data_IF_383407260297
#
_entry.id   IF_383407260297
#
_cell.length_a   1.000
_cell.length_b   1.000
_cell.length_c   1.000
_cell.angle_alpha   90.00
_cell.angle_beta   90.00
_cell.angle_gamma   90.00
#
_symmetry.space_group_name_H-M   'P 1'
#
loop_
_entity.id
_entity.type
_entity.pdbx_description
1 polymer ?
#
# COMPACT_ATOMS: atom_id res chain seq x y z
N UNK A 1 -64.65 2.18 -79.76
CA UNK A 1 -63.88 1.26 -80.08
C UNK A 1 -63.03 1.39 -78.92
N UNK A 2 -62.56 0.37 -77.99
CA UNK A 2 -62.56 -0.10 -76.64
C UNK A 2 -61.27 -0.18 -76.22
N UNK A 3 -60.76 0.59 -75.80
CA UNK A 3 -59.56 0.02 -74.88
C UNK A 3 -59.66 -0.34 -73.28
N UNK A 4 -59.24 -1.12 -73.67
CA UNK A 4 -58.78 -2.30 -72.39
C UNK A 4 -57.71 -1.95 -71.14
N UNK A 5 -57.81 -1.42 -70.36
CA UNK A 5 -57.32 -1.10 -69.02
C UNK A 5 -56.58 -2.17 -68.29
N UNK A 6 -55.28 -2.76 -68.34
CA UNK A 6 -54.55 -3.84 -67.24
C UNK A 6 -54.27 -3.24 -65.94
N UNK A 7 -54.63 -3.57 -64.97
CA UNK A 7 -54.60 -3.19 -63.66
C UNK A 7 -53.26 -4.05 -62.80
N UNK A 8 -52.46 -3.08 -62.86
CA UNK A 8 -51.02 -3.54 -62.01
C UNK A 8 -51.67 -3.73 -61.09
N UNK A 9 -51.21 -5.18 -60.64
CA UNK A 9 -51.86 -5.95 -59.02
C UNK A 9 -50.22 -5.23 -58.01
N UNK A 10 -50.54 -4.19 -57.16
CA UNK A 10 -49.62 -3.84 -55.71
C UNK A 10 -49.30 -4.98 -55.39
N UNK A 11 -48.10 -5.62 -55.68
CA UNK A 11 -47.59 -6.31 -54.78
C UNK A 11 -47.19 -6.16 -53.03
N UNK A 12 -47.81 -6.59 -52.09
CA UNK A 12 -47.41 -6.22 -50.72
C UNK A 12 -46.20 -6.50 -50.16
N UNK A 13 -45.94 -5.12 -49.54
CA UNK A 13 -44.57 -5.08 -49.15
C UNK A 13 -44.55 -5.41 -47.62
N UNK A 14 -45.63 -6.47 -47.55
CA UNK A 14 -45.27 -7.02 -46.25
C UNK A 14 -44.48 -8.79 -45.56
N UNK A 15 -43.52 -8.72 -45.90
CA UNK A 15 -42.36 -9.53 -46.38
C UNK A 15 -41.46 -9.23 -45.38
N UNK A 16 -40.81 -7.73 -45.46
CA UNK A 16 -39.18 -7.35 -45.37
C UNK A 16 -39.84 -6.99 -43.67
N UNK A 17 -40.67 -6.81 -43.15
CA UNK A 17 -40.86 -6.33 -41.72
C UNK A 17 -40.69 -7.53 -40.62
N UNK A 18 -41.15 -8.72 -40.93
CA UNK A 18 -41.66 -10.05 -40.23
C UNK A 18 -40.10 -10.87 -40.23
N UNK A 19 -39.36 -10.82 -41.51
CA UNK A 19 -37.51 -11.17 -41.19
C UNK A 19 -36.82 -10.01 -40.23
N UNK A 20 -36.87 -8.71 -40.05
CA UNK A 20 -36.24 -7.63 -39.17
C UNK A 20 -36.72 -8.33 -37.46
N UNK A 21 -37.32 -8.17 -37.48
CA UNK A 21 -38.32 -8.49 -36.30
C UNK A 21 -37.85 -9.89 -35.43
N UNK A 22 -37.59 -10.89 -36.75
CA UNK A 22 -37.36 -12.30 -36.62
C UNK A 22 -35.42 -12.00 -36.14
N UNK A 23 -34.65 -11.68 -37.05
CA UNK A 23 -33.32 -11.19 -36.93
C UNK A 23 -33.44 -10.11 -35.72
N UNK A 24 -33.43 -9.65 -35.52
CA UNK A 24 -33.86 -8.83 -34.25
C UNK A 24 -33.82 -9.94 -32.81
N UNK A 25 -34.78 -10.17 -32.83
CA UNK A 25 -35.03 -11.45 -31.84
C UNK A 25 -34.20 -12.98 -31.60
N UNK A 26 -33.29 -13.43 -32.77
CA UNK A 26 -32.06 -14.18 -32.68
C UNK A 26 -30.83 -13.39 -31.88
N UNK A 27 -31.02 -12.14 -32.82
CA UNK A 27 -29.56 -11.25 -32.22
C UNK A 27 -29.69 -11.08 -30.70
N UNK A 28 -30.78 -10.68 -30.28
CA UNK A 28 -31.24 -10.61 -28.59
C UNK A 28 -31.30 -12.19 -28.00
N UNK A 29 -31.44 -12.92 -28.50
CA UNK A 29 -31.37 -14.71 -27.83
C UNK A 29 -30.08 -15.01 -27.89
N UNK A 30 -29.24 -14.85 -28.83
CA UNK A 30 -27.54 -14.85 -28.88
C UNK A 30 -26.70 -14.05 -27.97
N UNK A 31 -27.05 -12.89 -27.89
CA UNK A 31 -27.09 -11.63 -26.86
C UNK A 31 -26.83 -12.18 -25.55
N UNK A 32 -28.05 -12.41 -25.23
CA UNK A 32 -28.31 -13.11 -23.16
C UNK A 32 -27.71 -14.48 -23.45
N UNK A 33 -27.35 -15.02 -24.42
CA UNK A 33 -26.64 -16.67 -24.24
C UNK A 33 -25.92 -15.85 -23.95
N UNK A 34 -25.00 -15.43 -24.65
CA UNK A 34 -23.18 -14.73 -24.75
C UNK A 34 -23.26 -14.13 -23.31
N UNK A 35 -24.10 -13.29 -22.70
CA UNK A 35 -24.41 -12.63 -21.46
C UNK A 35 -24.53 -13.53 -20.23
N UNK A 36 -24.75 -15.19 -20.04
CA UNK A 36 -25.05 -15.91 -19.50
C UNK A 36 -23.80 -16.93 -19.16
N UNK A 37 -23.03 -16.80 -20.32
CA UNK A 37 -21.80 -17.69 -20.69
C UNK A 37 -21.06 -17.61 -19.48
N UNK A 38 -20.98 -16.32 -18.97
CA UNK A 38 -19.70 -15.75 -18.59
C UNK A 38 -19.68 -15.81 -16.99
N UNK A 39 -20.77 -16.72 -17.06
CA UNK A 39 -20.97 -16.95 -15.47
C UNK A 39 -21.31 -18.21 -14.89
N UNK A 40 -21.17 -19.19 -15.46
CA UNK A 40 -21.58 -20.28 -15.51
C UNK A 40 -20.31 -21.39 -15.72
N UNK A 41 -18.72 -21.25 -15.72
CA UNK A 41 -17.78 -21.81 -14.95
C UNK A 41 -17.53 -21.96 -13.62
N UNK A 42 -18.04 -22.34 -12.73
CA UNK A 42 -17.62 -22.64 -11.80
C UNK A 42 -16.43 -23.42 -11.07
N UNK A 43 -15.80 -24.32 -12.43
CA UNK A 43 -14.72 -25.22 -12.55
C UNK A 43 -13.60 -24.31 -11.72
N UNK A 44 -12.83 -24.92 -10.38
CA UNK A 44 -12.54 -24.93 -9.52
C UNK A 44 -12.18 -23.48 -8.48
N UNK A 45 -13.49 -22.85 -8.78
CA UNK A 45 -13.51 -21.48 -7.87
C UNK A 45 -13.46 -21.36 -6.81
N UNK A 46 -14.56 -22.40 -6.11
CA UNK A 46 -14.29 -22.87 -4.53
C UNK A 46 -14.11 -24.02 -4.31
N UNK A 47 -12.97 -24.52 -3.97
CA UNK A 47 -12.11 -25.64 -3.45
C UNK A 47 -12.00 -26.04 -2.30
N UNK A 48 -12.48 -27.26 -1.58
CA UNK A 48 -12.74 -27.87 -0.50
C UNK A 48 -11.62 -27.17 0.68
N UNK A 49 -11.12 -25.75 0.51
CA UNK A 49 -9.94 -25.51 1.64
C UNK A 49 -10.52 -24.32 2.14
N UNK A 50 -9.82 -23.85 2.97
CA UNK A 50 -10.41 -22.35 3.63
C UNK A 50 -9.50 -21.81 2.94
N UNK A 51 -9.68 -20.70 2.77
CA UNK A 51 -9.12 -19.17 2.11
C UNK A 51 -9.03 -18.45 3.46
N UNK A 52 -8.32 -16.76 3.31
CA UNK A 52 -8.05 -15.73 4.51
C UNK A 52 -9.53 -16.13 5.07
N UNK A 53 -10.46 -15.42 4.27
CA UNK A 53 -11.70 -14.47 4.15
C UNK A 53 -12.39 -15.70 4.74
N UNK A 54 -12.41 -16.98 4.05
CA UNK A 54 -13.51 -18.07 4.32
C UNK A 54 -14.42 -17.83 5.49
N UNK A 55 -15.67 -18.14 5.38
CA UNK A 55 -16.44 -18.61 6.88
C UNK A 55 -15.91 -19.73 7.04
N UNK A 56 -15.97 -20.26 8.47
CA UNK A 56 -15.50 -21.42 9.03
C UNK A 56 -17.07 -22.11 9.73
N UNK A 57 -17.34 -22.80 9.37
CA UNK A 57 -18.88 -23.60 10.50
C UNK A 57 -18.08 -24.44 11.91
N UNK A 58 -16.40 -24.52 12.12
CA UNK A 58 -15.83 -25.59 13.08
C UNK A 58 -15.52 -24.38 14.04
N UNK A 59 -15.51 -23.06 13.61
CA UNK A 59 -15.02 -22.15 15.12
C UNK A 59 -16.50 -21.37 15.68
N UNK A 60 -16.68 -21.11 16.54
CA UNK A 60 -17.64 -20.45 16.95
C UNK A 60 -18.17 -18.90 16.73
N UNK A 61 -16.35 -18.31 16.01
CA UNK A 61 -16.32 -17.16 15.96
C UNK A 61 -16.34 -17.45 14.12
N UNK A 62 -16.88 -18.13 13.27
CA UNK A 62 -17.03 -18.83 12.47
C UNK A 62 -15.83 -17.72 11.70
N UNK A 63 -14.78 -17.43 12.04
CA UNK A 63 -13.11 -16.86 11.06
C UNK A 63 -12.63 -18.26 10.56
N UNK A 64 -12.38 -18.53 9.54
CA UNK A 64 -11.36 -19.62 8.96
C UNK A 64 -9.86 -19.23 9.18
N UNK A 65 -9.98 -17.94 8.87
CA UNK A 65 -8.39 -17.23 9.60
C UNK A 65 -7.83 -16.90 11.24
N UNK A 66 -6.94 -17.73 11.91
CA UNK A 66 -7.01 -17.54 13.18
C UNK A 66 -6.06 -16.37 13.68
N UNK A 67 -6.30 -15.79 14.60
CA UNK A 67 -4.39 -15.26 15.46
C UNK A 67 -4.06 -16.09 15.95
N UNK A 68 -2.71 -15.68 15.84
CA UNK A 68 -1.23 -16.35 16.72
C UNK A 68 -1.48 -17.18 18.41
N UNK A 69 -1.57 -18.56 18.37
CA UNK A 69 -1.38 -18.55 20.09
C UNK A 69 -0.52 -17.10 20.62
N UNK A 70 -1.34 -17.24 21.92
CA UNK A 70 -0.47 -16.17 22.62
C UNK A 70 0.78 -16.73 23.15
N UNK A 71 2.09 -16.24 23.53
CA UNK A 71 3.08 -16.43 23.60
C UNK A 71 4.02 -17.53 22.02
N UNK A 72 3.57 -17.13 21.31
CA UNK A 72 3.95 -17.89 19.96
C UNK A 72 4.46 -16.71 19.23
N UNK A 73 6.12 -17.18 18.72
CA UNK A 73 6.88 -16.57 17.79
C UNK A 73 7.03 -17.36 16.44
N UNK A 74 6.12 -17.13 15.13
CA UNK A 74 6.35 -17.58 13.85
C UNK A 74 8.18 -17.87 13.62
N UNK A 75 8.57 -18.80 13.02
CA UNK A 75 10.03 -19.03 12.85
C UNK A 75 10.41 -17.86 11.64
N UNK A 76 11.25 -17.03 11.97
CA UNK A 76 11.88 -16.04 11.52
C UNK A 76 11.47 -14.74 11.52
N UNK A 77 10.83 -14.88 12.71
CA UNK A 77 9.72 -13.53 12.97
C UNK A 77 10.39 -12.78 14.23
N UNK A 78 11.31 -13.30 14.91
CA UNK A 78 11.86 -12.94 16.24
C UNK A 78 12.09 -11.84 16.01
N UNK A 79 11.30 -10.91 16.70
CA UNK A 79 11.78 -9.24 16.84
C UNK A 79 12.78 -9.39 18.08
N UNK A 80 13.65 -9.38 17.81
CA UNK A 80 15.25 -9.34 18.88
C UNK A 80 15.50 -8.03 19.21
N UNK A 81 15.46 -7.34 17.72
CA UNK A 81 15.97 -5.99 18.00
C UNK A 81 15.24 -5.05 18.23
N UNK A 82 14.29 -4.19 19.50
CA UNK A 82 13.49 -3.43 19.40
C UNK A 82 13.73 -2.21 18.62
N UNK A 83 14.98 -1.48 18.96
CA UNK A 83 15.69 -0.71 17.74
C UNK A 83 14.73 -0.54 16.35
N UNK A 84 15.48 -2.11 15.78
CA UNK A 84 15.09 -1.82 14.49
C UNK A 84 13.25 -1.73 14.04
N UNK A 85 12.95 -2.74 14.87
CA UNK A 85 11.44 -3.15 14.55
C UNK A 85 10.57 -2.31 15.49
N UNK A 86 10.72 -1.58 15.93
CA UNK A 86 9.74 -0.51 16.73
C UNK A 86 10.08 1.39 16.55
N UNK A 87 11.66 1.56 16.30
CA UNK A 87 11.68 2.56 16.44
C UNK A 87 12.24 3.10 17.71
N UNK A 88 11.97 2.31 18.62
CA UNK A 88 12.34 2.91 20.04
C UNK A 88 13.32 2.13 21.06
N UNK A 89 14.07 2.87 22.09
CA UNK A 89 14.99 2.90 22.56
C UNK A 89 14.65 1.43 23.85
N UNK A 90 15.91 0.39 24.29
CA UNK A 90 15.34 -0.45 24.71
C UNK A 90 14.83 -0.58 25.74
N UNK A 91 15.20 0.30 26.94
CA UNK A 91 14.39 1.03 28.01
C UNK A 91 13.66 2.31 28.26
N UNK A 92 12.18 2.07 27.56
CA UNK A 92 11.25 3.50 27.43
C UNK A 92 10.61 4.07 28.70
N UNK A 93 10.82 5.21 28.52
CA UNK A 93 10.47 6.14 29.86
C UNK A 93 8.94 6.34 29.78
N UNK A 94 8.71 6.35 30.90
CA UNK A 94 7.30 6.56 31.24
C UNK A 94 7.00 8.48 31.06
N UNK A 95 7.46 8.81 30.41
CA UNK A 95 7.46 10.00 29.71
C UNK A 95 6.28 10.12 29.01
N UNK A 96 5.16 10.90 29.13
CA UNK A 96 4.57 11.04 28.20
C UNK A 96 4.93 12.09 26.81
N UNK A 97 4.52 11.49 25.84
CA UNK A 97 4.84 12.09 24.35
C UNK A 97 4.02 13.39 24.64
N UNK A 98 4.73 14.32 24.62
CA UNK A 98 3.92 16.04 24.41
C UNK A 98 3.51 16.17 23.30
N UNK A 99 2.26 17.00 23.17
CA UNK A 99 1.63 17.13 21.89
C UNK A 99 1.00 18.92 21.57
N UNK A 100 1.44 19.67 20.60
CA UNK A 100 0.21 21.00 20.34
C UNK A 100 0.10 20.87 19.60
N UNK A 101 -0.86 22.16 19.18
CA UNK A 101 -1.86 22.51 18.34
C UNK A 101 -0.98 23.57 17.49
N UNK A 102 -1.00 23.37 16.10
CA UNK A 102 -0.65 23.89 15.33
C UNK A 102 -1.42 25.21 14.58
N UNK A 103 -1.29 26.41 14.04
CA UNK A 103 -2.18 27.01 13.38
C UNK A 103 -3.59 26.69 12.36
N UNK A 104 -3.30 25.76 11.96
CA UNK A 104 -4.13 24.95 11.08
C UNK A 104 -4.59 23.99 11.88
N UNK A 105 -4.65 23.41 13.42
CA UNK A 105 -6.13 22.79 14.45
C UNK A 105 -5.24 21.69 14.12
N UNK A 106 -4.18 21.51 13.51
CA UNK A 106 -3.80 19.80 13.76
C UNK A 106 -2.87 19.35 14.78
N UNK A 107 -3.06 18.51 15.75
CA UNK A 107 -2.19 18.01 16.29
C UNK A 107 -0.68 17.66 15.31
N UNK A 108 0.04 17.99 16.84
CA UNK A 108 1.31 17.62 16.27
C UNK A 108 2.75 17.59 17.70
N UNK A 109 3.50 16.38 17.78
CA UNK A 109 4.30 15.77 18.47
C UNK A 109 5.48 16.79 18.31
N UNK A 110 5.57 17.43 19.90
CA UNK A 110 7.00 18.19 19.84
C UNK A 110 7.86 17.30 21.15
N UNK A 111 7.56 16.45 21.48
CA UNK A 111 8.40 15.55 22.20
C UNK A 111 8.27 13.96 21.69
N UNK A 112 10.01 13.41 21.89
CA UNK A 112 10.00 12.23 21.73
C UNK A 112 10.75 11.60 22.31
N UNK A 113 10.37 11.02 23.45
CA UNK A 113 10.92 10.47 24.59
C UNK A 113 11.63 9.20 24.57
N UNK A 114 11.03 8.30 23.33
CA UNK A 114 11.42 6.99 23.35
C UNK A 114 11.94 6.48 22.12
N UNK A 115 11.78 7.67 21.45
CA UNK A 115 12.18 7.63 20.04
C UNK A 115 13.96 7.48 19.77
N UNK A 116 14.57 5.87 19.13
CA UNK A 116 15.64 6.69 18.82
C UNK A 116 16.46 7.33 18.08
N UNK A 117 17.32 8.01 18.15
CA UNK A 117 17.90 9.22 17.33
C UNK A 117 18.85 8.92 16.19
N UNK A 118 19.20 7.66 15.84
CA UNK A 118 20.19 6.83 15.32
C UNK A 118 19.47 5.76 14.70
N UNK A 119 20.03 5.38 13.35
CA UNK A 119 19.78 4.08 12.96
C UNK A 119 19.98 2.70 12.99
N UNK A 120 19.47 2.19 13.26
CA UNK A 120 20.04 0.88 13.87
C UNK A 120 20.32 -0.13 12.71
N UNK A 121 19.95 0.49 11.37
CA UNK A 121 21.18 -0.36 10.56
C UNK A 121 22.15 0.74 9.91
N UNK A 122 23.58 0.06 9.22
CA UNK A 122 23.96 1.01 8.64
C UNK A 122 23.29 2.19 7.31
N UNK A 123 23.46 3.41 7.16
CA UNK A 123 23.09 4.29 5.89
C UNK A 123 23.97 3.88 4.80
N UNK A 124 23.82 3.35 3.60
CA UNK A 124 24.97 3.20 2.77
C UNK A 124 23.86 3.95 1.60
N UNK A 125 24.81 4.08 0.42
CA UNK A 125 24.21 4.65 -1.08
C UNK A 125 23.23 3.63 -1.08
N UNK A 126 23.07 2.31 -1.11
CA UNK A 126 21.71 1.64 -1.31
C UNK A 126 20.48 1.50 -0.95
N UNK A 127 20.80 1.57 0.34
CA UNK A 127 19.69 2.22 1.19
C UNK A 127 18.96 3.82 1.17
N UNK A 128 19.66 4.43 0.61
CA UNK A 128 19.46 5.61 0.53
C UNK A 128 18.65 5.31 -1.21
N UNK A 129 18.96 4.78 -1.93
CA UNK A 129 18.65 4.69 -3.50
C UNK A 129 17.01 4.17 -3.02
N UNK A 130 17.35 2.52 -2.33
CA UNK A 130 16.42 1.83 -2.02
C UNK A 130 15.45 2.76 -0.81
N UNK A 131 15.14 3.47 -0.35
CA UNK A 131 14.23 4.47 0.27
C UNK A 131 13.53 5.19 -1.00
N UNK A 132 14.53 5.90 -1.62
CA UNK A 132 14.00 6.72 -2.91
C UNK A 132 12.78 5.77 -3.67
N UNK A 133 13.15 4.91 -4.11
CA UNK A 133 12.29 3.85 -4.78
C UNK A 133 10.50 3.60 -4.17
N UNK A 134 10.80 3.12 -2.79
CA UNK A 134 9.81 3.28 -1.95
C UNK A 134 9.30 4.35 -1.18
N UNK A 135 9.87 5.29 -1.47
CA UNK A 135 9.41 7.08 -0.84
C UNK A 135 8.23 7.13 -2.47
N UNK A 136 8.57 6.81 -3.55
CA UNK A 136 8.00 7.74 -4.64
C UNK A 136 7.20 6.34 -5.51
N UNK A 137 6.81 5.26 -4.20
CA UNK A 137 5.87 4.44 -4.77
C UNK A 137 4.53 5.20 -3.25
N UNK A 138 4.58 5.01 -2.26
CA UNK A 138 4.12 5.01 -1.05
C UNK A 138 4.28 6.51 -0.30
N UNK A 139 5.23 7.43 -0.08
CA UNK A 139 5.11 8.61 -0.03
C UNK A 139 4.72 9.99 -0.73
N UNK A 140 5.35 10.04 -2.06
CA UNK A 140 4.90 10.43 -2.91
C UNK A 140 3.70 11.61 -3.36
N UNK A 141 2.62 10.61 -2.90
CA UNK A 141 1.39 10.92 -3.30
C UNK A 141 0.64 11.80 -2.71
N UNK A 142 1.21 12.29 -1.35
CA UNK A 142 0.93 13.22 -0.14
C UNK A 142 1.70 14.44 0.34
N UNK A 143 3.29 13.58 0.20
CA UNK A 143 3.95 14.45 0.63
C UNK A 143 5.05 15.19 -0.36
N UNK A 144 4.53 14.90 -1.54
CA UNK A 144 5.56 15.72 -2.95
C UNK A 144 6.65 15.03 -3.23
N UNK A 145 7.14 15.24 -4.40
CA UNK A 145 8.74 14.78 -4.70
C UNK A 145 10.14 14.92 -3.73
N UNK A 146 9.91 16.36 -3.24
CA UNK A 146 10.90 16.60 -2.30
C UNK A 146 10.31 16.77 -0.93
N UNK A 147 9.41 16.91 -0.60
CA UNK A 147 9.09 16.62 0.87
C UNK A 147 8.02 17.62 1.60
N UNK A 148 7.73 18.54 0.70
CA UNK A 148 7.55 19.96 1.05
C UNK A 148 5.44 19.60 1.42
N UNK A 149 4.91 18.75 1.22
CA UNK A 149 3.78 18.02 1.50
C UNK A 149 2.33 18.59 0.80
N UNK A 150 3.15 18.33 -1.08
CA UNK A 150 2.44 18.87 -2.17
C UNK A 150 2.31 18.01 -2.64
N UNK A 151 2.02 17.13 -2.36
CA UNK A 151 1.56 16.25 -3.40
C UNK A 151 -0.18 15.77 -4.08
N UNK A 152 0.19 14.98 -5.13
CA UNK A 152 -1.21 14.38 -5.98
C UNK A 152 -2.47 15.10 -5.11
N UNK A 153 -2.55 14.63 -4.63
CA UNK A 153 -3.46 14.51 -3.77
C UNK A 153 -4.39 15.45 -2.79
N UNK A 154 -3.23 16.49 -2.07
CA UNK A 154 -3.44 17.44 -1.47
C UNK A 154 -4.06 18.43 -2.17
N UNK A 155 -3.12 18.45 -3.53
CA UNK A 155 -3.51 19.49 -4.62
C UNK A 155 -5.07 19.20 -5.27
N UNK A 156 -5.68 18.26 -5.06
CA UNK A 156 -6.80 17.50 -4.88
C UNK A 156 -7.95 17.50 -3.97
N UNK A 157 -7.25 18.49 -2.73
CA UNK A 157 -8.17 19.28 -1.53
C UNK A 157 -7.79 18.02 -0.41
N UNK A 158 -7.20 17.46 -0.14
CA UNK A 158 -6.70 16.18 0.59
C UNK A 158 -5.93 17.17 1.87
N UNK A 159 -5.89 17.28 3.33
CA UNK A 159 -4.94 17.76 3.98
C UNK A 159 -3.52 17.75 3.73
N UNK A 160 -2.79 18.91 3.47
CA UNK A 160 -1.71 19.14 3.98
C UNK A 160 -1.02 18.15 4.61
N UNK A 161 0.06 17.61 4.67
CA UNK A 161 0.80 17.38 5.36
C UNK A 161 1.69 17.79 5.83
N UNK A 162 2.30 18.09 7.11
CA UNK A 162 3.57 19.02 7.46
C UNK A 162 4.69 19.11 6.48
N UNK A 163 5.52 19.74 6.10
CA UNK A 163 6.77 19.40 5.25
C UNK A 163 7.91 19.22 6.00
N UNK A 164 8.82 18.16 5.49
CA UNK A 164 9.88 17.48 6.32
C UNK A 164 10.92 18.43 6.67
N UNK A 165 11.19 19.88 5.62
CA UNK A 165 11.82 20.46 6.06
C UNK A 165 11.63 21.63 7.22
N UNK A 166 10.54 21.24 7.98
CA UNK A 166 9.96 22.66 9.16
C UNK A 166 11.39 22.24 10.16
N UNK A 167 11.77 22.87 11.01
CA UNK A 167 13.32 22.99 12.11
C UNK A 167 12.50 21.52 13.20
N UNK A 168 11.10 21.37 13.83
CA UNK A 168 10.86 20.32 14.75
C UNK A 168 11.08 18.81 13.88
N UNK A 169 10.92 18.63 12.50
CA UNK A 169 10.96 17.39 11.98
C UNK A 169 12.02 17.45 11.17
N UNK A 170 13.22 18.52 11.59
CA UNK A 170 14.86 18.28 10.57
C UNK A 170 15.55 18.08 12.23
N UNK A 171 14.94 17.95 13.43
CA UNK A 171 15.46 18.02 14.87
C UNK A 171 14.88 16.92 15.32
N UNK A 172 13.65 16.52 14.96
CA UNK A 172 13.02 14.89 15.25
C UNK A 172 13.86 13.66 15.57
N UNK A 173 14.20 12.82 16.19
CA UNK A 173 14.82 11.30 15.83
C UNK A 173 14.05 10.74 14.61
N UNK A 174 15.15 9.74 14.59
CA UNK A 174 14.66 8.65 13.49
C UNK A 174 13.61 7.85 13.78
N UNK A 175 13.61 7.34 14.81
CA UNK A 175 12.68 6.43 15.75
C UNK A 175 10.92 7.32 15.04
N UNK A 176 11.10 8.69 15.50
CA UNK A 176 9.66 9.13 15.47
C UNK A 176 9.45 8.98 14.05
N UNK A 177 9.66 9.12 12.91
CA UNK A 177 9.43 8.60 11.76
C UNK A 177 8.84 7.29 11.51
N UNK A 178 9.86 6.59 11.83
CA UNK A 178 9.44 4.98 12.05
C UNK A 178 8.12 4.42 12.62
N UNK A 179 7.73 5.18 14.01
CA UNK A 179 6.68 5.09 14.67
C UNK A 179 5.35 5.60 13.48
N UNK A 180 5.77 6.90 13.42
CA UNK A 180 4.81 7.91 12.14
C UNK A 180 4.18 6.45 11.16
N UNK A 181 5.23 6.45 10.31
CA UNK A 181 4.99 5.19 9.18
C UNK A 181 4.11 4.16 9.50
N UNK A 182 4.77 3.73 10.80
CA UNK A 182 4.07 1.98 11.33
C UNK A 182 3.02 2.15 11.92
N UNK A 183 2.75 3.40 12.76
CA UNK A 183 1.32 3.39 13.57
C UNK A 183 0.19 4.34 12.70
N UNK A 184 0.79 4.72 11.84
CA UNK A 184 0.09 6.18 11.42
C UNK A 184 0.03 7.44 12.60
N UNK A 185 -0.50 8.16 12.27
CA UNK A 185 -0.65 9.87 12.58
C UNK A 185 -1.64 10.57 12.43
N UNK A 186 -2.48 11.30 13.24
CA UNK A 186 -3.95 12.27 12.46
C UNK A 186 -4.78 11.08 11.16
N UNK A 187 -4.05 12.49 10.23
CA UNK A 187 -4.71 11.79 8.80
C UNK A 187 -4.04 10.62 8.08
N UNK A 188 -2.87 10.11 8.48
CA UNK A 188 -1.69 9.24 7.77
C UNK A 188 -1.95 8.25 8.15
N UNK A 189 -2.68 7.21 7.51
CA UNK A 189 -2.84 5.83 8.10
C UNK A 189 -1.79 4.91 8.00
N UNK A 190 -1.64 3.66 9.09
CA UNK A 190 -0.78 2.59 9.27
C UNK A 190 -0.59 2.19 8.15
N UNK A 191 1.41 2.05 7.76
CA UNK A 191 1.90 1.61 6.74
C UNK A 191 2.67 0.23 6.95
N UNK A 192 2.34 -0.36 8.29
CA UNK A 192 3.15 -1.51 9.08
C UNK A 192 2.70 -2.74 8.09
N UNK A 193 1.47 -2.97 7.39
CA UNK A 193 1.33 -4.21 6.47
C UNK A 193 2.09 -3.83 5.23
N UNK A 194 1.79 -2.60 4.31
CA UNK A 194 2.11 -2.79 3.15
C UNK A 194 3.91 -2.52 2.90
N UNK A 195 4.98 -2.09 4.04
CA UNK A 195 6.42 -1.77 4.18
C UNK A 195 6.75 -2.20 4.98
N UNK A 196 7.79 -3.38 4.32
CA UNK A 196 8.36 -4.01 5.78
C UNK A 196 9.48 -3.13 6.43
N UNK A 197 9.91 -3.37 8.10
CA UNK A 197 10.65 -2.88 8.49
C UNK A 197 12.07 -2.26 7.75
N UNK A 198 12.95 -2.98 7.11
CA UNK A 198 14.14 -2.86 6.38
C UNK A 198 13.79 -1.37 5.26
N UNK A 199 12.65 -1.42 4.28
CA UNK A 199 12.14 -0.19 4.06
C UNK A 199 11.56 0.84 4.40
N UNK A 200 10.94 0.68 5.54
CA UNK A 200 10.31 1.99 6.54
C UNK A 200 12.06 2.57 6.75
N UNK A 201 12.44 2.24 7.13
CA UNK A 201 14.25 2.50 7.21
C UNK A 201 15.03 3.47 6.07
N UNK A 202 14.80 2.60 5.18
CA UNK A 202 15.38 2.92 4.03
C UNK A 202 14.36 4.48 3.22
N UNK A 203 13.36 4.28 3.46
CA UNK A 203 12.38 5.77 3.29
C UNK A 203 12.81 6.70 4.25
N UNK A 204 13.63 6.52 5.18
CA UNK A 204 13.78 7.41 6.47
C UNK A 204 15.15 7.80 6.13
N UNK A 205 16.01 7.19 5.90
CA UNK A 205 17.25 7.55 4.99
C UNK A 205 16.90 8.88 4.05
N UNK A 206 16.11 8.56 3.05
CA UNK A 206 15.61 9.46 1.81
C UNK A 206 15.31 10.45 2.62
N UNK A 207 14.14 10.33 3.23
CA UNK A 207 13.82 11.60 3.63
C UNK A 207 15.10 12.64 4.47
N UNK A 208 16.20 11.88 5.00
CA UNK A 208 16.99 12.72 5.86
C UNK A 208 17.76 12.97 4.83
N UNK A 209 18.08 12.21 3.54
CA UNK A 209 18.83 12.86 2.19
C UNK A 209 17.92 14.42 1.86
N UNK A 210 16.80 14.22 1.22
CA UNK A 210 16.15 15.40 1.48
C UNK A 210 15.96 16.74 1.99
N UNK A 211 15.87 16.21 3.21
CA UNK A 211 16.54 17.45 4.52
C UNK A 211 17.50 17.85 4.25
N UNK A 212 18.80 17.15 4.13
CA UNK A 212 20.23 17.33 3.71
C UNK A 212 20.27 18.15 2.55
N UNK A 213 19.60 18.21 1.27
CA UNK A 213 19.57 18.86 0.24
C UNK A 213 19.11 20.11 0.10
N UNK A 214 17.75 20.20 0.75
CA UNK A 214 17.33 21.37 0.71
C UNK A 214 17.78 22.69 1.98
N UNK A 215 18.78 22.15 2.80
CA UNK A 215 19.64 22.88 3.43
C UNK A 215 20.98 22.67 3.67
N UNK A 216 22.00 22.56 3.16
CA UNK A 216 22.94 21.58 3.37
C UNK A 216 23.94 22.31 4.62
N UNK A 217 23.69 23.53 4.70
CA UNK A 217 24.35 23.99 6.21
C UNK A 217 24.29 23.84 7.73
N UNK A 218 23.25 23.36 7.52
CA UNK A 218 22.90 22.70 8.90
C UNK A 218 23.27 21.19 9.14
N UNK A 219 24.04 21.27 10.22
CA UNK A 219 24.66 19.87 10.44
C UNK A 219 23.55 19.16 10.86
N UNK A 220 22.92 18.46 9.82
CA UNK A 220 21.89 17.32 10.24
C UNK A 220 22.81 16.24 11.23
N UNK A 221 22.34 16.31 12.61
CA UNK A 221 23.60 15.00 13.07
C UNK A 221 22.97 13.34 12.52
N UNK A 222 23.37 13.12 11.50
CA UNK A 222 23.98 11.75 10.46
C UNK A 222 24.98 11.27 11.39
N UNK A 223 24.63 11.35 12.41
CA UNK A 223 25.70 10.15 13.04
C UNK A 223 26.01 8.63 12.53
N UNK A 224 27.35 9.03 11.71
CA UNK A 224 27.80 7.67 10.91
C UNK A 224 28.38 7.16 12.20
N UNK A 225 28.09 6.48 13.50
CA UNK A 225 29.03 5.97 13.75
C UNK A 225 29.06 4.45 13.53
N UNK A 226 30.38 4.73 12.47
CA UNK A 226 31.23 3.76 11.83
C UNK A 226 31.09 2.55 13.24
N UNK A 227 30.53 1.86 14.18
CA UNK A 227 30.78 0.80 14.90
C UNK A 227 30.20 0.11 14.41
N UNK A 228 31.32 -1.26 14.42
CA UNK A 228 31.17 -2.45 13.88
C UNK A 228 30.56 -3.64 15.21
N UNK A 229 29.05 -3.41 14.00
CA UNK A 229 28.55 -4.90 14.97
C UNK A 229 28.17 -5.45 14.23
N UNK A 230 28.95 -6.81 14.74
CA UNK A 230 28.93 -8.25 13.89
C UNK A 230 27.37 -8.57 13.74
N UNK A 231 26.75 -8.43 14.01
CA UNK A 231 25.70 -9.08 13.71
C UNK A 231 24.13 -8.50 12.62
N UNK A 232 24.86 -7.98 11.72
CA UNK A 232 23.32 -7.46 10.46
C UNK A 232 22.80 -9.21 10.43
N UNK A 233 21.02 -9.34 10.76
CA UNK A 233 20.73 -10.34 10.21
C UNK A 233 20.48 -10.61 8.81
N UNK A 234 21.39 -11.22 8.33
CA UNK A 234 21.21 -11.76 7.08
C UNK A 234 19.70 -11.82 6.45
N UNK A 235 19.58 -10.65 5.59
CA UNK A 235 18.17 -10.42 4.57
C UNK A 235 17.63 -11.69 4.67
N UNK A 236 17.08 -12.10 5.16
CA UNK A 236 15.76 -13.23 4.57
C UNK A 236 15.90 -13.44 3.11
N UNK A 237 16.48 -14.29 2.67
CA UNK A 237 16.36 -14.27 1.05
C UNK A 237 15.31 -14.76 0.71
N UNK A 238 13.65 -13.73 0.36
CA UNK A 238 12.91 -14.38 -0.07
C UNK A 238 13.10 -15.83 -1.03
N UNK A 239 12.28 -16.23 -1.11
CA UNK A 239 12.43 -17.90 -1.64
C UNK A 239 11.76 -17.43 -3.37
N UNK A 240 12.61 -17.54 -4.21
CA UNK A 240 12.33 -17.43 -5.34
C UNK A 240 11.15 -18.43 -5.54
N UNK A 241 9.94 -18.32 -5.70
CA UNK A 241 8.46 -18.63 -6.37
C UNK A 241 8.67 -19.37 -7.58
N UNK A 242 9.94 -19.67 -8.54
CA UNK A 242 9.85 -20.66 -9.28
C UNK A 242 11.05 -21.44 -9.76
N UNK A 243 10.61 -23.07 -9.49
CA UNK A 243 10.83 -23.97 -9.98
C UNK A 243 9.71 -25.10 -9.94
N UNK A 244 8.89 -25.05 -11.09
CA UNK A 244 7.86 -26.07 -11.72
C UNK A 244 9.49 -26.91 -12.63
N UNK A 245 10.16 -27.46 -12.37
CA UNK A 245 10.48 -28.43 -13.26
C UNK A 245 9.72 -30.01 -13.66
N UNK A 246 9.70 -29.66 -15.08
CA UNK A 246 8.82 -31.05 -15.46
C UNK A 246 9.92 -32.22 -15.30
N UNK A 247 9.39 -33.24 -14.70
CA UNK A 247 9.91 -34.42 -14.94
C UNK A 247 8.80 -35.53 -14.90
N UNK A 248 8.88 -36.34 -16.31
CA UNK A 248 8.59 -37.45 -17.16
C UNK A 248 7.25 -38.17 -16.01
#
# INVERSE_FOLDING_TARGET
MYLNSQEAGVKSRGSVAFGRKAFYGVLLGAYCLLAVGCGVRFDMQDQPRYKTYKKSEFFSDKRGSRDLPAGTVPRGQLKDNKAFYTGQIDNPTTTPVETTTNAAGNTIVTSFPNAVDEFPIPVTKELVDRGQERYNIYCIVCHGPVGNGDGMIVRRGFSIPPTYHDDRLRNAPVGHFFDVISNGWGKMSSYADAIQPADRWAIIAYIRALQVSQNPDQNLKMNNTTTSNPAAPKAAATPDANTHGGGK
#
